data_IF_238477263442
#
_entry.id   IF_238477263442
#
_cell.length_a   1.000
_cell.length_b   1.000
_cell.length_c   1.000
_cell.angle_alpha   90.00
_cell.angle_beta   90.00
_cell.angle_gamma   90.00
#
_symmetry.space_group_name_H-M   'P 1'
#
loop_
_entity.id
_entity.type
_entity.pdbx_description
1 polymer ?
#
# COMPACT_ATOMS: atom_id res chain seq x y z
N UNK A 1 26.74 -27.69 20.27
CA UNK A 1 26.77 -27.82 19.12
C UNK A 1 25.45 -27.27 18.55
N UNK A 2 24.78 -26.43 17.96
CA UNK A 2 23.47 -26.37 17.16
C UNK A 2 23.49 -26.77 15.81
N UNK A 3 22.51 -28.07 16.17
CA UNK A 3 22.27 -28.65 14.71
C UNK A 3 21.49 -27.58 13.95
N UNK A 4 22.03 -26.69 12.61
CA UNK A 4 21.29 -25.91 12.21
C UNK A 4 19.96 -26.81 11.54
N UNK A 5 18.69 -26.75 11.69
CA UNK A 5 17.68 -27.05 11.26
C UNK A 5 17.76 -26.85 9.85
N UNK A 6 17.80 -27.92 8.93
CA UNK A 6 17.75 -27.53 7.41
C UNK A 6 15.98 -27.52 7.26
N UNK A 7 15.38 -26.37 7.40
CA UNK A 7 14.14 -26.30 6.76
C UNK A 7 14.06 -26.20 5.21
N UNK A 8 13.72 -27.17 4.71
CA UNK A 8 13.47 -27.39 3.77
C UNK A 8 13.04 -26.86 3.04
N UNK A 9 13.73 -25.78 1.56
CA UNK A 9 12.69 -24.74 0.87
C UNK A 9 12.23 -25.65 0.40
N UNK A 10 10.92 -25.86 0.22
CA UNK A 10 9.98 -26.16 -0.42
C UNK A 10 9.92 -25.18 -1.68
N UNK A 11 10.37 -25.94 -2.93
CA UNK A 11 10.03 -25.44 -4.13
C UNK A 11 9.05 -25.66 -4.84
N UNK A 12 8.54 -24.71 -5.65
CA UNK A 12 7.28 -24.92 -6.48
C UNK A 12 7.51 -24.62 -7.49
N UNK A 13 7.51 -25.09 -8.90
CA UNK A 13 7.20 -24.68 -10.49
C UNK A 13 6.13 -23.86 -10.40
N UNK A 14 6.09 -22.62 -11.49
CA UNK A 14 5.46 -22.51 -11.96
C UNK A 14 5.22 -23.16 -13.35
N UNK A 15 3.93 -23.17 -13.69
CA UNK A 15 3.66 -23.58 -15.53
C UNK A 15 2.71 -22.68 -16.45
N UNK A 16 3.30 -21.85 -17.61
CA UNK A 16 2.54 -20.77 -18.19
C UNK A 16 2.50 -21.36 -19.29
N UNK A 17 1.61 -20.83 -20.28
CA UNK A 17 1.04 -21.07 -21.97
C UNK A 17 1.09 -19.88 -22.31
N UNK A 18 1.57 -19.45 -23.39
CA UNK A 18 1.80 -18.13 -23.96
C UNK A 18 1.78 -18.49 -25.54
N UNK A 19 1.45 -17.34 -25.92
CA UNK A 19 1.24 -17.04 -27.80
C UNK A 19 2.76 -17.13 -28.00
N UNK A 20 3.13 -17.37 -29.51
CA UNK A 20 4.92 -17.62 -29.95
C UNK A 20 5.04 -16.19 -29.66
N UNK A 21 3.82 -15.23 -30.68
CA UNK A 21 4.17 -13.90 -30.36
C UNK A 21 4.60 -13.37 -29.46
N UNK A 22 4.02 -13.36 -27.83
CA UNK A 22 4.15 -12.95 -26.39
C UNK A 22 5.76 -13.86 -26.02
N UNK A 23 5.79 -14.74 -26.45
CA UNK A 23 7.05 -15.27 -25.93
C UNK A 23 8.28 -14.79 -26.46
N UNK A 24 8.14 -14.27 -27.89
CA UNK A 24 9.11 -13.59 -28.78
C UNK A 24 9.59 -12.16 -27.87
N UNK A 25 8.36 -11.98 -27.44
CA UNK A 25 8.36 -10.55 -27.10
C UNK A 25 9.17 -9.96 -25.79
N UNK A 26 9.05 -11.74 -24.66
CA UNK A 26 9.88 -11.27 -23.44
C UNK A 26 10.76 -11.96 -23.80
N UNK A 27 11.15 -12.84 -24.69
CA UNK A 27 12.94 -13.10 -25.01
C UNK A 27 13.76 -11.82 -25.68
N UNK A 28 12.94 -10.94 -26.30
CA UNK A 28 13.69 -9.40 -26.68
C UNK A 28 13.67 -8.89 -25.49
N UNK A 29 12.63 -8.59 -24.52
CA UNK A 29 12.95 -8.16 -24.00
C UNK A 29 13.86 -8.22 -22.49
N UNK A 30 13.90 -9.34 -22.32
CA UNK A 30 14.96 -9.97 -21.10
C UNK A 30 16.28 -9.85 -21.89
N UNK A 31 16.59 -9.86 -23.37
CA UNK A 31 17.96 -9.99 -23.81
C UNK A 31 18.35 -8.04 -23.91
N UNK A 32 17.49 -7.43 -24.13
CA UNK A 32 17.82 -6.03 -23.65
C UNK A 32 18.63 -5.67 -22.04
N UNK A 33 17.58 -6.60 -21.52
CA UNK A 33 18.28 -6.52 -20.07
C UNK A 33 19.36 -7.07 -19.73
N UNK A 34 19.97 -8.21 -20.43
CA UNK A 34 20.73 -9.30 -20.00
C UNK A 34 20.43 -9.95 -19.11
N UNK A 35 18.88 -10.46 -19.19
CA UNK A 35 18.74 -11.72 -18.26
C UNK A 35 17.83 -12.67 -18.91
N UNK A 36 17.91 -14.16 -18.04
CA UNK A 36 17.38 -15.13 -19.12
C UNK A 36 15.53 -14.87 -19.06
N UNK A 37 14.89 -15.04 -19.49
CA UNK A 37 13.53 -15.12 -19.46
C UNK A 37 12.63 -15.32 -17.79
N UNK A 38 12.88 -16.25 -17.67
CA UNK A 38 12.55 -16.71 -16.28
C UNK A 38 12.88 -15.94 -15.27
N UNK A 39 14.20 -15.39 -15.30
CA UNK A 39 13.95 -14.25 -13.86
C UNK A 39 13.76 -13.12 -13.97
N UNK A 40 13.73 -12.44 -15.72
CA UNK A 40 13.00 -10.97 -16.11
C UNK A 40 11.11 -11.55 -15.82
N UNK A 41 10.70 -12.57 -16.14
CA UNK A 41 9.47 -12.47 -15.74
C UNK A 41 9.00 -12.50 -14.41
N UNK A 42 9.98 -13.06 -13.52
CA UNK A 42 9.53 -13.90 -12.11
C UNK A 42 10.09 -12.46 -11.43
N UNK A 43 11.14 -11.97 -11.51
CA UNK A 43 11.29 -10.52 -10.56
C UNK A 43 10.16 -9.77 -10.95
N UNK A 44 9.84 -9.33 -12.02
CA UNK A 44 8.50 -7.95 -12.49
C UNK A 44 6.99 -8.85 -11.58
N UNK A 45 7.30 -10.38 -11.78
CA UNK A 45 5.74 -10.69 -11.11
C UNK A 45 5.80 -10.63 -9.44
N UNK A 46 7.21 -11.03 -8.66
CA UNK A 46 6.83 -10.95 -7.39
C UNK A 46 7.01 -9.03 -7.11
N UNK A 47 7.58 -8.97 -7.66
CA UNK A 47 7.48 -7.43 -7.06
C UNK A 47 6.03 -6.80 -7.23
N UNK A 48 5.05 -7.20 -8.59
CA UNK A 48 4.20 -6.54 -8.57
C UNK A 48 2.68 -7.44 -7.73
N UNK A 49 3.48 -8.58 -7.28
CA UNK A 49 2.45 -9.66 -6.34
C UNK A 49 2.88 -8.89 -4.70
N UNK A 50 3.94 -8.31 -4.40
CA UNK A 50 4.02 -7.73 -3.26
C UNK A 50 3.11 -6.20 -3.15
N UNK A 51 3.64 -5.92 -4.25
CA UNK A 51 2.40 -4.71 -3.78
C UNK A 51 1.04 -4.74 -3.63
N UNK A 52 0.41 -5.52 -4.41
CA UNK A 52 -0.91 -5.89 -4.20
C UNK A 52 -0.83 -6.55 -2.56
N UNK A 53 -0.01 -7.49 -2.07
CA UNK A 53 -0.38 -7.99 -0.99
C UNK A 53 -0.52 -6.74 -0.12
N UNK A 54 0.14 -6.10 -0.17
CA UNK A 54 1.02 -5.08 0.98
C UNK A 54 -0.38 -4.06 1.21
N UNK A 55 -0.57 -3.77 -0.55
CA UNK A 55 -1.79 -2.74 -0.33
C UNK A 55 -3.15 -2.87 0.22
N UNK A 56 -3.41 -4.31 0.14
CA UNK A 56 -4.18 -5.02 0.65
C UNK A 56 -4.08 -4.94 1.93
N UNK A 57 -3.36 -5.26 2.42
CA UNK A 57 -3.26 -5.49 3.73
C UNK A 57 -3.33 -4.05 4.76
N UNK A 58 -2.68 -3.45 3.84
CA UNK A 58 -2.85 -1.94 4.67
C UNK A 58 -3.99 -1.10 4.43
N UNK A 59 -5.28 -1.60 3.36
CA UNK A 59 -6.54 -1.66 3.36
C UNK A 59 -7.30 -2.01 4.63
N UNK A 60 -7.02 -3.35 4.71
CA UNK A 60 -7.87 -3.82 5.60
C UNK A 60 -7.09 -3.31 7.27
N UNK A 61 -5.73 -3.03 7.62
CA UNK A 61 -5.40 -2.74 8.68
C UNK A 61 -6.13 -1.15 8.90
N UNK A 62 -6.31 -0.52 7.53
CA UNK A 62 -6.95 0.75 7.90
C UNK A 62 -8.45 0.64 8.34
N UNK A 63 -8.97 -0.31 7.62
CA UNK A 63 -10.62 -0.80 8.12
C UNK A 63 -10.73 -0.91 8.99
N UNK A 64 -9.95 -2.01 10.00
CA UNK A 64 -9.82 -2.45 11.32
C UNK A 64 -9.72 -1.28 12.49
N UNK A 65 -8.80 -0.31 12.36
CA UNK A 65 -8.35 0.30 13.08
C UNK A 65 -9.62 1.46 13.33
N UNK A 66 -10.03 1.81 11.97
CA UNK A 66 -11.78 2.84 11.86
C UNK A 66 -12.68 1.97 12.30
N UNK A 67 -12.83 0.72 12.05
CA UNK A 67 -13.90 0.10 12.97
C UNK A 67 -13.87 -0.53 14.74
N UNK A 68 -12.43 0.14 15.10
CA UNK A 68 -12.15 -0.36 16.16
C UNK A 68 -12.54 1.31 17.09
N UNK A 69 -12.66 2.48 16.50
CA UNK A 69 -12.66 3.26 16.73
C UNK A 69 -13.69 4.26 16.16
N UNK A 70 -14.77 4.88 15.16
CA UNK A 70 -15.30 4.83 14.26
C UNK A 70 -15.19 6.23 14.40
N UNK A 71 -15.89 6.46 16.20
CA UNK A 71 -15.78 8.18 16.58
C UNK A 71 -14.48 8.80 15.79
N UNK A 72 -13.98 8.34 16.04
CA UNK A 72 -12.21 9.24 15.90
C UNK A 72 -12.23 9.41 14.47
N UNK A 73 -13.11 9.01 13.62
CA UNK A 73 -12.94 8.87 12.08
C UNK A 73 -14.03 9.29 11.26
N UNK A 74 -15.37 9.92 12.36
CA UNK A 74 -16.15 10.77 11.68
C UNK A 74 -15.85 12.11 11.86
N UNK A 75 -15.99 12.40 10.50
CA UNK A 75 -15.65 13.86 10.36
C UNK A 75 -16.69 14.59 11.17
N UNK A 76 -16.14 15.70 11.53
CA UNK A 76 -17.59 16.99 12.50
C UNK A 76 -17.43 17.01 11.49
N UNK A 77 -19.05 17.78 10.53
CA UNK A 77 -19.51 18.08 9.56
C UNK A 77 -19.29 19.73 9.60
N UNK A 78 -19.30 20.58 10.79
CA UNK A 78 -19.24 21.66 11.66
C UNK A 78 -16.95 21.85 11.49
N UNK A 79 -16.20 21.10 11.37
CA UNK A 79 -14.87 21.48 11.04
C UNK A 79 -14.86 21.57 9.38
N UNK A 80 -14.52 22.51 8.55
CA UNK A 80 -13.91 22.59 7.30
C UNK A 80 -12.81 21.82 7.03
N UNK A 81 -12.64 21.32 5.48
CA UNK A 81 -11.29 20.92 5.14
C UNK A 81 -10.59 21.84 4.74
N UNK A 82 -10.67 23.12 4.95
CA UNK A 82 -9.38 23.94 4.83
C UNK A 82 -8.73 24.16 6.35
N UNK A 83 -7.44 23.68 6.01
CA UNK A 83 -6.50 23.69 7.49
C UNK A 83 -6.89 24.64 8.33
N UNK A 84 -6.35 26.30 7.84
CA UNK A 84 -6.43 27.41 8.34
C UNK A 84 -7.89 27.56 8.93
N UNK A 85 -9.11 27.77 8.39
CA UNK A 85 -10.36 27.15 8.37
C UNK A 85 -10.60 26.47 9.52
N UNK A 86 -10.48 24.85 9.86
CA UNK A 86 -10.46 24.54 10.73
C UNK A 86 -9.65 25.19 12.02
N UNK A 87 -8.51 25.34 11.22
CA UNK A 87 -8.07 25.97 12.96
C UNK A 87 -8.55 27.45 13.54
N UNK A 88 -9.21 28.22 12.97
CA UNK A 88 -10.48 29.05 13.32
C UNK A 88 -11.23 28.31 14.11
N UNK A 89 -12.21 27.29 13.08
CA UNK A 89 -13.22 26.60 14.04
C UNK A 89 -12.79 25.82 15.49
N UNK A 90 -11.95 25.85 15.55
CA UNK A 90 -11.24 25.11 16.63
C UNK A 90 -10.88 25.78 17.57
N UNK A 91 -9.77 27.12 17.22
CA UNK A 91 -9.94 27.96 18.48
C UNK A 91 -11.13 28.98 19.05
N UNK A 92 -11.83 29.00 18.05
CA UNK A 92 -13.26 29.34 18.66
C UNK A 92 -13.91 28.53 19.84
N UNK A 93 -14.03 26.89 19.77
CA UNK A 93 -14.63 26.17 20.51
C UNK A 93 -13.88 26.14 21.71
N UNK A 94 -12.32 26.40 21.78
CA UNK A 94 -11.84 26.76 22.80
C UNK A 94 -11.51 27.48 23.74
N UNK A 95 -11.97 29.05 23.30
CA UNK A 95 -12.79 30.41 23.32
C UNK A 95 -13.64 30.85 23.23
N UNK A 96 -14.43 30.86 23.50
CA UNK A 96 -15.64 31.11 22.67
C UNK A 96 -16.42 33.09 23.10
N UNK A 97 -15.42 33.69 24.11
CA UNK A 97 -15.17 34.64 23.94
C UNK A 97 -14.16 35.63 22.97
N UNK A 98 -12.95 34.78 22.75
CA UNK A 98 -11.86 35.74 21.71
C UNK A 98 -12.02 36.11 20.90
N UNK A 99 -13.20 36.18 20.59
CA UNK A 99 -13.75 36.90 19.63
C UNK A 99 -14.06 38.41 19.52
N UNK A 100 -14.20 38.81 20.42
CA UNK A 100 -14.72 40.11 20.36
C UNK A 100 -13.41 40.89 21.46
N UNK A 101 -12.11 40.22 21.51
CA UNK A 101 -10.88 41.35 21.21
C UNK A 101 -10.02 41.68 20.56
N UNK A 102 -10.63 41.27 19.18
CA UNK A 102 -10.05 41.78 17.95
C UNK A 102 -10.79 42.46 16.81
N UNK A 103 -11.77 43.40 17.83
CA UNK A 103 -12.60 44.73 17.10
C UNK A 103 -12.15 46.11 17.81
#
# INVERSE_FOLDING_TARGET
MVWGEHIPLRTARLHMRLTEEGLALLRQAAAVQEQDVTSFVLGVALDRARDVVTRENALRVQMAVIAADPLRYVRDPRVPDDPELAALVLAVRHDPDGLDRLG
#
